data_IF_897984913715
#
_entry.id   IF_897984913715
#
_cell.length_a   1.000
_cell.length_b   1.000
_cell.length_c   1.000
_cell.angle_alpha   90.00
_cell.angle_beta   90.00
_cell.angle_gamma   90.00
#
_symmetry.space_group_name_H-M   'P 1'
#
loop_
_entity.id
_entity.type
_entity.pdbx_description
1 polymer ?
#
# COMPACT_ATOMS: atom_id res chain seq x y z
N UNK A 1 22.20 -11.69 53.13
CA UNK A 1 22.36 -12.19 51.48
C UNK A 1 21.92 -11.51 50.68
N UNK A 2 22.21 -10.31 50.30
CA UNK A 2 21.95 -9.68 49.56
C UNK A 2 21.94 -10.05 48.22
N UNK A 3 20.47 -10.18 47.59
CA UNK A 3 20.41 -9.92 46.14
C UNK A 3 21.24 -9.68 44.88
N UNK A 4 22.31 -9.79 43.66
CA UNK A 4 22.43 -9.02 43.25
C UNK A 4 21.88 -8.08 42.76
N UNK A 5 22.71 -7.07 42.88
CA UNK A 5 21.81 -5.82 41.95
C UNK A 5 21.74 -5.85 40.78
N UNK A 6 20.69 -5.82 40.34
CA UNK A 6 20.17 -6.37 38.66
C UNK A 6 21.32 -4.93 37.66
N UNK A 7 21.51 -5.78 36.97
CA UNK A 7 22.33 -4.64 36.11
C UNK A 7 21.50 -3.56 35.36
N UNK A 8 21.32 -2.39 36.15
CA UNK A 8 20.69 -1.30 35.74
C UNK A 8 21.08 -0.50 34.53
N UNK A 9 21.92 -1.04 33.68
CA UNK A 9 21.47 -0.59 32.46
C UNK A 9 20.57 -1.77 31.33
N UNK A 10 20.46 -2.78 31.80
CA UNK A 10 19.39 -3.66 30.61
C UNK A 10 18.44 -3.16 30.76
N UNK A 11 17.79 -3.09 32.61
CA UNK A 11 16.57 -2.64 32.87
C UNK A 11 16.15 -1.27 32.15
N UNK A 12 16.97 0.09 31.79
CA UNK A 12 17.05 0.82 31.34
C UNK A 12 16.88 0.73 29.75
N UNK A 13 17.40 -0.69 29.13
CA UNK A 13 17.44 -0.73 27.82
C UNK A 13 15.86 -1.05 27.48
N UNK A 14 15.73 -2.10 28.15
CA UNK A 14 14.12 -2.80 28.14
C UNK A 14 13.19 -1.49 28.33
N UNK A 15 13.17 -0.86 29.09
CA UNK A 15 12.08 0.50 29.06
C UNK A 15 12.31 1.19 28.10
N UNK A 16 13.49 1.92 27.56
CA UNK A 16 13.42 2.37 26.29
C UNK A 16 12.98 2.01 24.91
N UNK A 17 13.55 0.31 25.17
CA UNK A 17 12.74 -0.34 23.80
C UNK A 17 10.67 -0.48 23.95
N UNK A 18 11.00 -0.86 24.92
CA UNK A 18 8.91 -0.96 25.52
C UNK A 18 8.32 0.21 24.56
N UNK A 19 8.99 1.66 25.34
CA UNK A 19 8.52 3.09 25.11
C UNK A 19 8.72 2.95 23.65
N UNK A 20 9.36 3.15 23.05
CA UNK A 20 9.48 2.98 21.05
C UNK A 20 9.32 2.00 20.48
N UNK A 21 9.14 0.85 20.69
CA UNK A 21 7.93 -0.26 20.15
C UNK A 21 6.51 0.06 19.80
N UNK A 22 6.09 0.63 21.58
CA UNK A 22 4.87 1.39 21.72
C UNK A 22 4.09 2.41 21.14
N UNK A 23 4.98 3.04 21.55
CA UNK A 23 4.69 4.81 20.48
C UNK A 23 4.84 4.42 18.77
N UNK A 24 5.81 3.24 18.18
CA UNK A 24 5.90 3.35 16.84
C UNK A 24 4.70 2.74 16.72
N UNK A 25 3.91 1.61 17.54
CA UNK A 25 3.02 0.81 16.84
C UNK A 25 1.79 2.13 17.28
N UNK A 26 1.57 3.00 17.65
CA UNK A 26 0.88 3.99 18.16
C UNK A 26 0.89 4.99 16.95
N UNK A 27 1.72 5.40 16.43
CA UNK A 27 1.76 6.07 14.97
C UNK A 27 1.08 5.68 13.82
N UNK A 28 1.36 4.18 13.81
CA UNK A 28 0.35 2.98 12.76
C UNK A 28 -0.69 2.80 12.84
N UNK A 29 -1.33 2.58 14.24
CA UNK A 29 -2.38 2.84 14.65
C UNK A 29 -3.37 4.06 14.42
N UNK A 30 -2.60 5.04 14.77
CA UNK A 30 -3.41 6.33 14.46
C UNK A 30 -3.36 6.62 12.42
N UNK A 31 -2.85 6.42 12.25
CA UNK A 31 -2.63 6.50 10.61
C UNK A 31 -3.89 5.33 10.18
N UNK A 32 -3.94 4.26 11.03
CA UNK A 32 -5.14 3.28 10.43
C UNK A 32 -6.24 3.77 10.71
N UNK A 33 -6.37 4.32 11.37
CA UNK A 33 -7.93 4.70 12.37
C UNK A 33 -8.08 6.06 11.34
N UNK A 34 -7.40 7.23 11.28
CA UNK A 34 -8.18 8.79 10.62
C UNK A 34 -7.41 8.79 9.47
N UNK A 35 -6.24 7.88 8.82
CA UNK A 35 -6.00 7.95 7.61
C UNK A 35 -6.70 6.79 6.44
N UNK A 36 -6.45 5.76 7.11
CA UNK A 36 -7.02 4.44 5.99
C UNK A 36 -8.45 3.83 6.42
N UNK A 37 -9.39 4.72 7.62
CA UNK A 37 -10.31 4.38 8.16
C UNK A 37 -10.72 2.52 8.08
N UNK A 38 -9.20 1.89 8.90
CA UNK A 38 -9.51 0.40 9.03
C UNK A 38 -9.30 0.37 10.23
N UNK A 39 -10.50 -0.65 10.43
CA UNK A 39 -10.81 -0.80 12.24
C UNK A 39 -10.02 -2.06 12.12
N UNK A 40 -10.24 -3.19 11.35
CA UNK A 40 -9.61 -4.08 11.32
C UNK A 40 -8.02 -4.62 11.98
N UNK A 41 -7.24 -3.42 11.01
CA UNK A 41 -5.96 -2.99 11.25
C UNK A 41 -5.77 -2.21 12.61
N UNK A 42 -6.57 -1.34 13.09
CA UNK A 42 -6.70 -0.94 14.22
C UNK A 42 -6.66 -1.74 15.65
N UNK A 43 -7.67 -2.50 15.16
CA UNK A 43 -7.73 -3.42 16.54
C UNK A 43 -6.32 -4.48 16.84
N UNK A 44 -5.77 -4.71 15.37
CA UNK A 44 -4.54 -5.47 15.71
C UNK A 44 -3.73 -4.48 16.31
N UNK A 45 -3.34 -3.32 15.79
CA UNK A 45 -2.37 -2.78 15.95
C UNK A 45 -2.40 -2.21 17.79
N UNK A 46 -3.69 -2.31 18.08
CA UNK A 46 -4.26 -1.87 19.16
C UNK A 46 -4.02 -3.12 19.91
N UNK A 47 -4.05 -4.08 19.90
CA UNK A 47 -3.72 -5.77 20.42
C UNK A 47 -2.74 -5.86 20.74
N UNK A 48 -1.94 -5.44 19.76
CA UNK A 48 0.11 -5.59 20.27
C UNK A 48 0.71 -4.99 20.71
N UNK A 49 0.08 -3.07 20.78
CA UNK A 49 0.13 -2.28 21.74
C UNK A 49 -0.10 -2.80 22.98
N UNK A 50 -0.92 -3.31 23.55
CA UNK A 50 -1.71 -4.22 25.30
C UNK A 50 -0.70 -4.91 25.36
N UNK A 51 -0.48 -5.88 24.67
CA UNK A 51 0.01 -6.94 24.96
C UNK A 51 1.47 -6.39 25.10
N UNK A 52 2.34 -5.45 24.40
CA UNK A 52 3.77 -5.01 25.04
C UNK A 52 3.18 -3.99 26.48
N UNK A 53 2.43 -3.85 26.61
CA UNK A 53 1.89 -2.81 27.90
C UNK A 53 1.66 -3.91 28.75
N UNK A 54 1.00 -4.86 28.75
CA UNK A 54 0.56 -5.53 30.11
C UNK A 54 2.31 -5.98 30.54
N UNK A 55 3.10 -6.01 29.51
CA UNK A 55 5.04 -6.29 29.91
C UNK A 55 5.55 -5.61 30.26
N UNK A 56 4.76 -4.48 30.42
CA UNK A 56 6.03 -2.80 30.93
C UNK A 56 6.02 -2.94 32.17
N UNK A 57 6.38 -3.56 33.04
CA UNK A 57 6.48 -3.80 34.62
C UNK A 57 6.84 -2.65 34.90
N UNK A 58 6.97 -2.01 36.38
CA UNK A 58 7.19 -1.14 37.01
C UNK A 58 8.54 -0.99 37.43
N UNK A 59 9.39 -2.53 38.00
CA UNK A 59 10.49 -1.96 37.85
C UNK A 59 11.50 -1.45 36.65
N UNK A 60 10.93 -1.48 35.30
CA UNK A 60 11.62 -1.11 34.39
C UNK A 60 11.60 0.18 34.10
N UNK A 61 10.27 1.65 34.60
CA UNK A 61 9.89 2.34 34.68
C UNK A 61 10.64 2.68 36.43
N UNK A 62 10.89 1.96 37.23
CA UNK A 62 11.97 3.05 38.35
C UNK A 62 13.39 2.72 37.98
N UNK A 63 14.07 2.20 37.20
CA UNK A 63 15.07 2.11 36.28
C UNK A 63 15.32 3.55 35.03
N UNK A 64 14.54 3.98 35.17
CA UNK A 64 14.51 5.41 34.32
C UNK A 64 15.38 6.39 34.63
N UNK A 65 16.08 6.55 34.03
CA UNK A 65 17.26 7.79 34.39
C UNK A 65 16.90 8.74 33.01
N UNK A 66 16.16 10.00 32.94
CA UNK A 66 15.85 10.82 32.32
C UNK A 66 17.25 11.78 31.66
N UNK A 67 17.64 12.25 32.60
CA UNK A 67 18.85 12.93 33.12
C UNK A 67 20.03 12.78 32.97
N UNK A 68 20.53 11.82 31.90
CA UNK A 68 21.48 11.11 31.54
C UNK A 68 21.92 10.65 30.11
N UNK A 69 20.67 10.68 29.44
CA UNK A 69 20.26 10.09 28.00
C UNK A 69 21.54 10.83 27.18
N UNK A 70 22.22 10.50 26.72
CA UNK A 70 23.50 11.21 25.64
C UNK A 70 22.92 11.04 24.01
N UNK A 71 21.69 10.69 24.15
CA UNK A 71 21.60 10.51 22.83
C UNK A 71 19.99 11.48 22.77
N UNK A 72 19.46 11.69 23.37
CA UNK A 72 18.50 12.82 23.38
C UNK A 72 18.34 13.80 22.07
N UNK A 73 17.57 14.01 21.28
CA UNK A 73 17.52 14.78 20.47
C UNK A 73 18.28 14.80 19.53
N UNK A 74 18.87 13.69 18.72
CA UNK A 74 19.85 13.26 17.66
C UNK A 74 18.77 13.08 16.80
N UNK A 75 18.10 13.49 16.14
CA UNK A 75 17.43 13.23 14.77
C UNK A 75 18.37 12.97 13.39
N UNK A 76 18.14 12.16 12.59
CA UNK A 76 18.69 11.43 11.22
C UNK A 76 18.10 12.04 10.62
N UNK A 77 19.14 12.84 9.14
CA UNK A 77 18.52 14.32 8.29
C UNK A 77 17.61 13.33 7.07
N UNK A 78 17.79 12.14 6.71
CA UNK A 78 16.67 11.32 6.23
C UNK A 78 15.28 11.68 7.04
N UNK A 79 15.13 11.70 8.41
CA UNK A 79 13.79 11.60 8.83
C UNK A 79 13.23 13.32 7.89
N UNK A 80 13.50 14.23 7.43
CA UNK A 80 13.08 15.37 7.39
C UNK A 80 12.69 14.64 5.74
N UNK A 81 12.89 14.01 4.74
CA UNK A 81 13.21 13.46 3.46
C UNK A 81 11.31 12.34 3.04
N UNK A 82 10.90 12.16 4.39
CA UNK A 82 10.03 11.51 4.68
C UNK A 82 8.49 12.25 4.19
N UNK A 83 8.07 12.26 2.92
CA UNK A 83 6.48 13.21 2.10
C UNK A 83 5.34 12.46 2.57
N UNK A 84 5.83 10.84 2.44
CA UNK A 84 4.39 10.04 2.17
C UNK A 84 3.88 9.62 2.86
N UNK A 85 3.11 8.76 3.33
CA UNK A 85 1.87 8.67 4.57
C UNK A 85 3.11 6.99 4.72
N UNK A 86 2.66 6.44 3.64
CA UNK A 86 3.40 4.68 3.17
C UNK A 86 5.17 4.97 4.04
N UNK A 87 5.75 5.46 3.44
CA UNK A 87 7.41 6.18 4.04
C UNK A 87 7.59 6.44 5.61
N UNK A 88 6.07 6.77 5.80
CA UNK A 88 5.89 7.14 7.33
C UNK A 88 5.54 6.01 8.41
N UNK A 89 4.88 4.99 7.51
CA UNK A 89 4.21 3.94 8.04
C UNK A 89 5.83 3.10 8.15
N UNK A 90 6.32 2.37 7.00
CA UNK A 90 7.62 1.66 6.85
C UNK A 90 8.67 1.64 7.80
N UNK A 91 8.90 3.63 8.30
CA UNK A 91 9.88 3.81 9.10
C UNK A 91 9.06 3.51 10.33
N UNK A 92 8.00 3.78 10.90
CA UNK A 92 7.28 3.42 12.28
C UNK A 92 7.77 1.89 12.50
N UNK A 93 7.34 0.93 11.38
CA UNK A 93 7.39 -0.43 11.48
C UNK A 93 8.91 -1.42 11.55
N UNK A 94 9.50 -0.43 10.70
CA UNK A 94 10.75 -1.23 11.09
C UNK A 94 11.30 -0.54 12.40
N UNK A 95 11.06 0.78 13.10
CA UNK A 95 11.89 1.23 14.31
C UNK A 95 11.18 0.06 15.28
N UNK A 96 10.11 -0.19 15.43
CA UNK A 96 9.37 -1.15 16.43
C UNK A 96 9.85 -2.37 15.99
N UNK A 97 10.38 -3.16 14.91
CA UNK A 97 11.03 -4.32 14.79
C UNK A 97 12.40 -4.56 15.17
N UNK A 98 12.89 -3.23 15.15
CA UNK A 98 14.49 -3.10 15.92
C UNK A 98 14.61 -3.05 17.31
N UNK A 99 13.77 -1.75 17.87
CA UNK A 99 13.10 -2.34 19.38
C UNK A 99 12.64 -3.38 20.08
N UNK A 100 11.63 -4.53 19.08
CA UNK A 100 11.86 -5.44 19.14
C UNK A 100 12.73 -6.74 19.52
N UNK A 101 13.76 -6.56 18.46
CA UNK A 101 14.70 -7.13 18.57
C UNK A 101 15.77 -7.27 19.48
N UNK A 102 15.69 -5.81 19.97
CA UNK A 102 16.64 -5.48 21.31
C UNK A 102 16.08 -5.84 22.54
N UNK A 103 14.44 -6.05 22.70
CA UNK A 103 14.24 -6.32 23.75
C UNK A 103 13.98 -8.31 24.05
N UNK A 104 13.71 -8.97 22.44
CA UNK A 104 14.37 -10.15 22.41
C UNK A 104 15.46 -10.67 22.96
N UNK A 105 16.58 -10.04 22.69
CA UNK A 105 18.01 -10.51 22.49
C UNK A 105 18.26 -9.87 24.02
N UNK A 106 17.99 -8.93 25.17
CA UNK A 106 18.80 -8.72 26.21
C UNK A 106 17.57 -9.54 27.16
N UNK A 107 16.05 -9.47 26.64
CA UNK A 107 15.11 -10.18 27.30
C UNK A 107 15.77 -11.57 27.95
N UNK A 108 15.97 -12.07 26.59
CA UNK A 108 16.38 -14.01 27.43
C UNK A 108 16.77 -13.83 28.61
N UNK A 109 17.56 -13.59 29.54
CA UNK A 109 18.21 -13.59 30.16
C UNK A 109 17.09 -13.11 31.28
N UNK A 110 16.56 -11.77 31.28
CA UNK A 110 15.99 -10.81 32.27
C UNK A 110 14.51 -11.15 32.53
N UNK A 111 14.27 -11.59 31.18
CA UNK A 111 12.63 -11.20 31.30
C UNK A 111 12.20 -12.44 29.93
N UNK A 112 11.96 -13.93 30.61
CA UNK A 112 12.18 -14.71 29.19
C UNK A 112 10.32 -14.50 28.72
N UNK A 113 9.51 -14.02 29.29
CA UNK A 113 8.01 -13.48 28.63
C UNK A 113 8.08 -12.33 27.88
N UNK A 114 8.76 -11.50 28.27
CA UNK A 114 8.60 -10.07 27.30
C UNK A 114 9.58 -10.72 25.87
N UNK A 115 10.88 -11.40 26.31
CA UNK A 115 11.52 -11.58 25.26
C UNK A 115 10.69 -12.73 24.66
N UNK A 116 10.11 -13.59 24.85
CA UNK A 116 9.11 -14.61 23.72
C UNK A 116 7.56 -13.76 23.21
N UNK A 117 7.40 -12.67 24.06
CA UNK A 117 6.12 -12.21 23.17
C UNK A 117 6.90 -10.61 22.35
N UNK A 118 8.15 -10.32 22.45
CA UNK A 118 8.45 -9.65 21.56
C UNK A 118 8.89 -9.98 20.21
N UNK A 119 9.60 -11.15 20.63
CA UNK A 119 9.50 -11.93 19.25
C UNK A 119 8.29 -12.79 17.91
N UNK A 120 7.10 -12.93 18.84
CA UNK A 120 6.09 -13.04 18.85
C UNK A 120 5.12 -12.03 17.79
N UNK A 121 5.67 -10.70 18.34
CA UNK A 121 4.98 -9.48 18.03
C UNK A 121 5.95 -8.69 16.54
N UNK A 122 6.85 -9.26 16.44
CA UNK A 122 8.12 -9.03 15.86
C UNK A 122 7.67 -9.42 14.02
N UNK A 123 6.99 -10.84 14.29
CA UNK A 123 6.82 -11.68 13.54
C UNK A 123 5.76 -11.56 12.97
N UNK A 124 4.54 -11.18 13.82
CA UNK A 124 3.42 -10.82 13.41
C UNK A 124 3.25 -8.89 12.63
N UNK A 125 4.58 -8.92 12.83
CA UNK A 125 4.01 -7.10 12.71
C UNK A 125 4.81 -7.05 11.32
N UNK A 126 5.86 -7.87 10.66
CA UNK A 126 6.04 -8.58 9.24
C UNK A 126 5.36 -8.68 8.15
N UNK A 127 4.28 -9.31 8.97
CA UNK A 127 2.73 -9.75 7.67
C UNK A 127 2.31 -8.61 7.68
N UNK A 128 2.05 -8.28 8.58
CA UNK A 128 1.23 -6.73 9.22
C UNK A 128 1.54 -5.78 8.37
N UNK A 129 2.72 -5.87 8.19
CA UNK A 129 3.68 -4.27 7.30
C UNK A 129 3.31 -5.22 5.79
N UNK A 130 2.81 -5.08 5.16
CA UNK A 130 3.09 -6.17 3.99
C UNK A 130 1.05 -5.07 3.57
N UNK A 131 0.31 -5.93 4.58
CA UNK A 131 -0.88 -5.00 4.80
C UNK A 131 -1.06 -3.74 4.60
N UNK A 132 -0.32 -3.61 5.77
CA UNK A 132 -0.53 -2.05 5.80
C UNK A 132 0.05 -1.20 5.13
N UNK A 133 1.31 -1.75 4.14
CA UNK A 133 1.59 -0.90 3.16
C UNK A 133 0.87 -0.85 1.47
N UNK A 134 0.26 -2.05 1.57
CA UNK A 134 -1.05 -2.40 0.65
C UNK A 134 -2.49 -1.46 0.79
N UNK A 135 -2.51 -0.99 2.05
CA UNK A 135 -4.08 -0.69 2.61
C UNK A 135 -3.24 0.81 2.58
N UNK A 136 -2.01 1.94 2.77
CA UNK A 136 -1.57 2.85 2.44
C UNK A 136 -2.00 3.24 0.83
N UNK A 137 -2.66 4.19 0.76
CA UNK A 137 -3.26 4.50 -0.47
C UNK A 137 -2.35 4.59 -1.91
N UNK A 138 -1.66 4.09 -2.35
CA UNK A 138 -1.77 4.13 -3.64
C UNK A 138 -2.97 4.31 -4.78
N UNK A 139 -3.84 4.16 -4.10
CA UNK A 139 -5.18 4.76 -4.46
C UNK A 139 -5.48 6.47 -4.87
N UNK A 140 -4.95 6.89 -3.67
CA UNK A 140 -5.55 8.52 -4.04
C UNK A 140 -4.26 8.84 -4.70
N UNK A 141 -3.01 8.32 -4.79
CA UNK A 141 -2.10 8.43 -5.90
C UNK A 141 -2.65 8.35 -7.36
N UNK A 142 -3.34 6.86 -7.66
CA UNK A 142 -3.92 6.63 -9.22
C UNK A 142 -4.56 7.84 -9.45
N UNK A 143 -6.09 8.41 -8.29
CA UNK A 143 -7.20 9.36 -8.40
C UNK A 143 -6.72 10.51 -8.80
N UNK A 144 -5.70 11.18 -7.97
CA UNK A 144 -4.65 12.38 -8.03
C UNK A 144 -4.00 12.55 -9.58
N UNK A 145 -3.64 11.20 -9.63
CA UNK A 145 -3.32 11.56 -11.47
C UNK A 145 -3.93 11.15 -12.13
N UNK A 146 -4.96 10.58 -12.25
CA UNK A 146 -6.22 10.80 -12.94
C UNK A 146 -6.67 11.93 -13.39
N UNK A 147 -6.77 12.48 -12.26
CA UNK A 147 -7.35 14.05 -12.04
C UNK A 147 -6.08 15.25 -12.87
N UNK A 148 -5.14 14.93 -12.74
CA UNK A 148 -4.09 15.63 -13.43
C UNK A 148 -3.98 15.36 -14.70
N UNK A 149 -4.46 14.40 -15.68
CA UNK A 149 -4.77 13.40 -17.02
C UNK A 149 -5.56 14.91 -17.99
N UNK A 150 -4.97 15.48 -18.67
CA UNK A 150 -5.41 16.12 -19.93
C UNK A 150 -6.28 15.34 -21.27
N UNK A 151 -5.28 14.30 -21.68
CA UNK A 151 -5.47 13.60 -22.69
C UNK A 151 -5.09 12.11 -22.67
N UNK A 152 -5.88 12.18 -22.81
CA UNK A 152 -7.23 10.36 -22.63
C UNK A 152 -6.49 9.60 -24.27
N UNK A 153 -5.49 8.63 -24.43
CA UNK A 153 -5.30 7.92 -25.48
C UNK A 153 -5.89 6.62 -25.19
N UNK A 154 -6.92 6.29 -26.15
CA UNK A 154 -7.62 4.85 -26.65
C UNK A 154 -6.88 3.97 -27.36
N UNK A 155 -6.48 2.73 -27.25
CA UNK A 155 -5.73 2.12 -28.50
C UNK A 155 -6.91 0.98 -29.27
N UNK A 156 -6.61 0.65 -30.40
CA UNK A 156 -6.99 -0.57 -30.81
C UNK A 156 -5.48 -1.26 -31.22
N UNK A 157 -5.89 -2.94 -31.60
CA UNK A 157 -5.03 -3.63 -32.29
C UNK A 157 -4.70 -2.99 -33.86
N UNK A 158 -4.07 -3.18 -33.82
CA UNK A 158 -2.90 -2.39 -35.09
C UNK A 158 -1.26 -2.89 -34.62
N UNK A 159 -0.47 -2.82 -36.02
CA UNK A 159 0.73 -3.10 -36.42
C UNK A 159 1.27 -1.90 -35.62
N UNK A 160 2.43 -2.59 -34.90
CA UNK A 160 3.52 -1.10 -34.40
C UNK A 160 2.88 -0.71 -33.01
N UNK A 161 1.75 -1.41 -32.31
CA UNK A 161 1.21 -0.49 -31.28
C UNK A 161 1.99 -0.06 -30.10
N UNK A 162 3.01 -0.79 -29.73
CA UNK A 162 3.95 -0.52 -28.63
C UNK A 162 5.01 1.00 -28.86
N UNK A 163 5.08 0.82 -30.12
CA UNK A 163 5.83 2.36 -31.32
C UNK A 163 5.12 3.65 -30.99
N UNK A 164 4.02 3.27 -31.26
CA UNK A 164 2.86 4.28 -31.27
C UNK A 164 2.76 4.82 -30.18
N UNK A 165 2.02 4.23 -29.12
CA UNK A 165 2.05 4.08 -27.55
C UNK A 165 3.31 5.17 -26.58
N UNK A 166 4.30 4.64 -27.30
CA UNK A 166 5.74 4.84 -26.76
C UNK A 166 5.72 6.35 -27.39
N UNK A 167 5.84 6.93 -28.28
CA UNK A 167 5.57 8.02 -28.73
C UNK A 167 4.89 8.81 -28.05
N UNK A 168 3.87 8.35 -27.68
CA UNK A 168 2.53 9.16 -27.23
C UNK A 168 2.73 9.52 -26.14
N UNK A 169 3.52 8.68 -25.65
CA UNK A 169 3.77 8.76 -24.04
C UNK A 169 5.29 9.82 -23.67
N UNK A 170 6.35 9.66 -25.00
CA UNK A 170 7.21 10.53 -24.85
C UNK A 170 6.71 12.10 -25.20
N UNK A 171 5.54 12.28 -26.11
CA UNK A 171 4.81 13.47 -26.11
C UNK A 171 3.93 13.95 -25.19
N UNK A 172 4.14 13.00 -24.16
CA UNK A 172 3.54 13.29 -22.67
C UNK A 172 1.80 12.99 -21.99
N UNK A 173 1.18 12.26 -22.79
CA UNK A 173 0.53 11.25 -22.62
C UNK A 173 0.46 10.61 -21.36
N UNK A 174 -0.27 10.82 -20.24
CA UNK A 174 -0.40 9.87 -19.14
C UNK A 174 -1.42 9.39 -18.62
N UNK A 175 -2.10 8.61 -19.82
CA UNK A 175 -2.95 7.90 -19.46
C UNK A 175 -3.70 7.24 -21.18
N UNK A 176 -3.81 5.86 -20.97
CA UNK A 176 -3.52 5.35 -21.87
C UNK A 176 -4.45 3.93 -22.02
N UNK A 177 -5.24 3.36 -22.18
CA UNK A 177 -6.62 2.42 -22.72
C UNK A 177 -6.22 1.85 -23.64
N UNK A 178 -5.79 0.62 -23.11
CA UNK A 178 -5.66 -0.99 -23.91
C UNK A 178 -7.45 -1.41 -24.48
N UNK A 179 -7.89 -1.21 -25.98
CA UNK A 179 -9.10 -1.21 -26.36
C UNK A 179 -8.99 -2.53 -27.25
N UNK A 180 -8.83 -3.99 -27.48
CA UNK A 180 -9.24 -5.26 -28.32
C UNK A 180 -10.26 -5.21 -28.15
N UNK A 181 -11.17 -4.94 -29.16
CA UNK A 181 -13.30 -5.38 -28.91
C UNK A 181 -13.04 -6.99 -29.32
N UNK A 182 -13.83 -7.98 -29.14
CA UNK A 182 -14.14 -8.61 -29.82
C UNK A 182 -14.53 -8.76 -31.36
N UNK A 183 -13.46 -9.61 -31.95
CA UNK A 183 -13.54 -9.53 -33.79
C UNK A 183 -12.56 -8.49 -33.96
N UNK A 184 -11.68 -7.88 -33.16
CA UNK A 184 -10.19 -6.90 -33.46
C UNK A 184 -9.61 -7.60 -34.11
N UNK A 185 -8.82 -7.49 -35.12
CA UNK A 185 -8.31 -7.92 -35.74
C UNK A 185 -6.19 -8.15 -35.10
N UNK A 186 -5.65 -9.48 -35.36
CA UNK A 186 -4.01 -9.04 -35.03
C UNK A 186 -3.46 -8.73 -36.31
N UNK A 187 -1.79 -8.72 -35.78
CA UNK A 187 -1.01 -8.18 -37.13
C UNK A 187 -0.78 -8.80 -38.21
N UNK A 188 -1.52 -10.37 -37.81
CA UNK A 188 -1.26 -11.15 -39.47
C UNK A 188 -2.74 -11.14 -40.08
N UNK A 189 -4.23 -10.22 -39.90
CA UNK A 189 -5.24 -10.06 -39.95
C UNK A 189 -5.78 -11.15 -39.29
N UNK A 190 -6.05 -11.61 -38.90
CA UNK A 190 -6.99 -13.05 -38.36
C UNK A 190 -7.08 -12.23 -36.65
N UNK A 191 -8.55 -12.69 -36.59
CA UNK A 191 -9.23 -12.20 -35.30
C UNK A 191 -8.29 -12.30 -33.93
N UNK A 192 -8.06 -11.89 -33.33
CA UNK A 192 -7.06 -11.67 -31.91
C UNK A 192 -6.97 -12.22 -31.32
N UNK A 193 -6.37 -13.20 -30.78
CA UNK A 193 -6.53 -13.90 -29.36
C UNK A 193 -6.44 -13.88 -27.95
N UNK A 194 -6.91 -14.40 -27.23
CA UNK A 194 -6.33 -13.97 -25.79
C UNK A 194 -5.18 -13.90 -25.40
N UNK A 195 -4.31 -14.92 -25.55
CA UNK A 195 -2.64 -15.07 -25.52
C UNK A 195 -2.33 -13.59 -26.28
N UNK A 196 -2.86 -13.27 -27.65
CA UNK A 196 -1.76 -12.02 -27.60
C UNK A 196 -2.40 -10.50 -27.38
N UNK A 197 -3.85 -10.53 -26.84
CA UNK A 197 -4.49 -9.38 -26.02
C UNK A 197 -3.46 -9.58 -24.70
N UNK A 198 -3.32 -10.83 -24.35
CA UNK A 198 -2.49 -10.57 -22.82
C UNK A 198 -0.86 -10.28 -23.10
N UNK A 199 -0.65 -10.75 -24.16
CA UNK A 199 1.32 -10.32 -24.24
C UNK A 199 0.88 -8.64 -24.42
N UNK A 200 0.49 -7.97 -25.55
CA UNK A 200 -0.02 -6.65 -25.30
C UNK A 200 -0.32 -6.16 -24.23
N UNK A 201 -1.10 -6.27 -23.84
CA UNK A 201 -1.60 -5.61 -22.85
C UNK A 201 -0.27 -5.14 -21.61
N UNK A 202 0.41 -6.67 -21.42
CA UNK A 202 1.37 -6.80 -20.33
C UNK A 202 2.61 -5.25 -21.08
N UNK A 203 2.99 -5.75 -22.52
CA UNK A 203 3.78 -5.03 -22.97
C UNK A 203 3.50 -3.44 -22.86
N UNK A 204 2.22 -2.91 -22.82
CA UNK A 204 1.82 -1.56 -23.15
C UNK A 204 1.62 -1.58 -21.40
N UNK A 205 1.34 -2.32 -20.47
CA UNK A 205 1.64 -1.77 -18.81
C UNK A 205 2.85 -1.41 -18.21
N UNK A 206 4.23 -2.18 -19.00
CA UNK A 206 5.42 -2.31 -18.64
C UNK A 206 5.76 -0.95 -19.24
N UNK A 207 5.45 -0.31 -20.53
CA UNK A 207 5.77 1.10 -21.00
C UNK A 207 5.40 1.93 -20.11
N UNK A 208 4.01 2.13 -20.00
CA UNK A 208 3.30 3.08 -19.14
C UNK A 208 4.16 3.13 -17.64
N UNK A 209 4.54 1.98 -17.15
CA UNK A 209 4.92 2.25 -15.73
C UNK A 209 6.40 3.03 -15.81
N UNK A 210 6.72 2.67 -17.01
CA UNK A 210 8.53 3.58 -17.44
C UNK A 210 8.35 4.92 -17.04
N UNK A 211 7.25 5.06 -17.92
CA UNK A 211 6.81 6.68 -17.97
C UNK A 211 6.01 7.06 -17.03
N UNK A 212 5.54 6.95 -16.01
CA UNK A 212 4.89 7.13 -14.87
C UNK A 212 3.14 7.07 -15.34
N UNK A 213 2.63 6.44 -16.23
CA UNK A 213 1.38 6.42 -16.70
C UNK A 213 0.09 5.47 -16.49
N UNK A 214 -0.57 5.82 -16.75
CA UNK A 214 -1.92 5.16 -16.06
C UNK A 214 -1.89 4.16 -17.17
N UNK A 215 -2.34 2.91 -16.85
CA UNK A 215 -2.61 2.06 -17.68
C UNK A 215 -4.02 1.13 -17.69
N UNK A 216 -5.28 1.51 -18.48
CA UNK A 216 -6.49 0.84 -17.72
C UNK A 216 -7.15 -0.13 -19.24
N UNK A 217 -7.48 -1.00 -19.05
CA UNK A 217 -7.81 -2.08 -20.09
C UNK A 217 -9.30 -1.94 -19.99
N UNK A 218 -10.28 -2.00 -21.11
CA UNK A 218 -11.29 -1.77 -21.55
C UNK A 218 -11.82 -3.46 -21.47
N UNK A 219 -13.52 -3.46 -20.77
CA UNK A 219 -13.93 -4.28 -20.57
C UNK A 219 -13.88 -5.59 -19.59
N UNK A 220 -12.48 -6.25 -19.92
CA UNK A 220 -11.61 -7.28 -19.72
C UNK A 220 -11.27 -7.06 -18.03
N UNK A 221 -12.04 -6.95 -17.11
CA UNK A 221 -11.64 -7.27 -15.61
C UNK A 221 -10.58 -8.69 -15.54
N UNK A 222 -10.62 -9.84 -15.93
CA UNK A 222 -9.98 -10.95 -16.18
C UNK A 222 -8.24 -10.36 -16.48
N UNK A 223 -8.44 -9.83 -17.87
CA UNK A 223 -6.99 -9.61 -18.29
C UNK A 223 -6.29 -8.04 -17.68
N UNK A 224 -7.17 -7.06 -16.89
CA UNK A 224 -7.04 -6.02 -16.47
C UNK A 224 -6.35 -6.61 -14.66
N UNK A 225 -6.92 -7.46 -14.51
CA UNK A 225 -6.17 -8.40 -12.89
C UNK A 225 -4.67 -9.15 -13.61
N UNK A 226 -4.83 -10.10 -14.31
CA UNK A 226 -3.82 -10.94 -14.96
C UNK A 226 -2.28 -9.97 -15.36
N UNK A 227 -2.53 -8.62 -15.77
CA UNK A 227 -1.01 -7.80 -16.06
C UNK A 227 -1.16 -6.79 -15.31
N UNK A 228 -2.21 -6.40 -14.02
CA UNK A 228 -1.92 -5.58 -13.08
C UNK A 228 -2.36 -4.18 -13.51
N UNK A 229 -2.99 -3.98 -14.19
CA UNK A 229 -3.38 -2.49 -14.65
C UNK A 229 -4.48 -1.83 -13.66
N UNK A 230 -3.90 -0.23 -13.59
CA UNK A 230 -4.31 0.24 -12.83
C UNK A 230 -6.02 0.40 -12.61
N UNK A 231 -6.72 -0.20 -13.25
CA UNK A 231 -8.03 0.12 -13.27
C UNK A 231 -8.86 -0.45 -14.84
N UNK A 232 -10.31 -0.65 -14.94
CA UNK A 232 -10.80 -0.84 -16.10
C UNK A 232 -11.61 0.66 -16.69
N UNK A 233 -12.34 0.03 -17.59
CA UNK A 233 -12.87 1.14 -18.43
C UNK A 233 -14.32 -0.01 -18.65
N UNK A 234 -15.30 0.39 -18.65
CA UNK A 234 -16.63 -0.36 -18.43
C UNK A 234 -17.37 0.46 -19.85
N UNK A 235 -18.22 -0.35 -20.37
CA UNK A 235 -19.10 0.26 -21.65
C UNK A 235 -20.91 -0.14 -20.80
N UNK A 236 -21.77 -0.11 -21.23
CA UNK A 236 -22.86 -0.48 -20.90
C UNK A 236 -23.55 -2.06 -20.69
N UNK A 237 -23.03 -2.81 -21.42
CA UNK A 237 -23.21 -3.82 -21.60
C UNK A 237 -22.40 -4.83 -20.29
N UNK A 238 -21.27 -4.36 -19.62
CA UNK A 238 -20.25 -5.31 -19.59
C UNK A 238 -20.64 -4.86 -17.83
N UNK A 239 -20.06 -5.44 -17.47
CA UNK A 239 -20.27 -6.25 -16.03
C UNK A 239 -20.52 -4.93 -15.31
N UNK A 240 -21.45 -4.75 -14.15
CA UNK A 240 -21.64 -3.85 -12.99
C UNK A 240 -20.50 -3.49 -12.51
N UNK A 241 -20.56 -2.44 -12.33
CA UNK A 241 -19.24 -1.29 -11.90
C UNK A 241 -19.01 -1.71 -10.41
N UNK A 242 -20.44 -2.02 -9.57
CA UNK A 242 -20.21 -2.64 -8.03
C UNK A 242 -19.66 -4.13 -7.88
N UNK A 243 -19.97 -4.92 -9.10
CA UNK A 243 -19.71 -5.68 -9.45
C UNK A 243 -17.79 -6.35 -9.56
N UNK A 244 -17.62 -5.36 -10.85
CA UNK A 244 -15.92 -5.18 -11.00
C UNK A 244 -15.46 -4.44 -9.57
N UNK A 245 -15.99 -3.47 -8.68
CA UNK A 245 -15.31 -3.03 -7.58
C UNK A 245 -14.96 -4.63 -6.80
N UNK A 246 -16.35 -5.32 -6.20
CA UNK A 246 -15.73 -6.34 -5.76
C UNK A 246 -14.33 -7.37 -5.99
N UNK A 247 -14.68 -7.32 -7.44
CA UNK A 247 -13.58 -8.19 -7.63
C UNK A 247 -11.77 -6.98 -7.91
N UNK A 248 -12.16 -6.58 -8.22
CA UNK A 248 -10.32 -5.32 -8.36
C UNK A 248 -10.39 -4.80 -7.44
N UNK A 249 -11.07 -4.74 -6.17
CA UNK A 249 -10.85 -4.50 -4.76
C UNK A 249 -10.90 -2.50 -4.91
N UNK A 250 -10.68 -2.11 -3.62
CA UNK A 250 -10.99 -0.46 -3.91
C UNK A 250 -9.83 0.60 -4.18
N UNK A 251 -8.78 0.12 -4.85
CA UNK A 251 -7.98 1.10 -5.34
C UNK A 251 -7.77 0.85 -6.71
N UNK A 252 -8.40 0.11 -7.58
CA UNK A 252 -8.22 0.50 -9.10
C UNK A 252 -9.08 0.94 -9.25
N UNK A 253 -8.53 1.67 -10.86
CA UNK A 253 -9.72 2.82 -11.19
C UNK A 253 -10.82 2.23 -11.99
N UNK A 254 -12.05 2.79 -12.22
CA UNK A 254 -13.36 2.15 -13.00
C UNK A 254 -14.18 3.22 -13.66
N UNK A 255 -13.51 3.44 -14.65
CA UNK A 255 -14.20 4.59 -15.64
C UNK A 255 -15.66 3.68 -16.19
N UNK A 256 -17.10 4.43 -17.05
CA UNK A 256 -17.79 4.09 -17.28
C UNK A 256 -18.28 5.31 -18.58
N UNK A 257 -18.25 4.15 -19.44
CA UNK A 257 -18.90 4.94 -20.89
C UNK A 257 -20.91 5.45 -20.86
N UNK A 258 -20.90 6.72 -20.54
CA UNK A 258 -22.04 7.16 -20.58
C UNK A 258 -22.74 8.14 -21.70
N UNK A 259 -23.96 7.64 -21.98
CA UNK A 259 -24.58 8.66 -22.90
C UNK A 259 -25.89 9.69 -22.84
N UNK A 260 -25.83 9.40 -22.15
CA UNK A 260 -27.52 9.97 -21.11
C UNK A 260 -27.61 10.76 -19.51
N UNK A 261 -27.90 11.72 -19.13
CA UNK A 261 -27.79 12.30 -17.86
C UNK A 261 -28.10 11.11 -16.87
N UNK A 262 -29.16 10.00 -16.92
CA UNK A 262 -29.29 8.86 -16.45
C UNK A 262 -28.16 8.00 -15.60
N UNK A 263 -27.75 7.03 -17.29
CA UNK A 263 -26.10 6.66 -17.03
C UNK A 263 -25.18 7.40 -16.19
N UNK A 264 -24.82 8.88 -16.12
CA UNK A 264 -24.05 9.30 -15.55
C UNK A 264 -24.37 9.39 -14.30
N UNK A 265 -25.71 9.39 -13.57
CA UNK A 265 -25.95 9.69 -12.03
C UNK A 265 -25.88 8.13 -11.67
N UNK A 266 -25.93 7.33 -12.43
CA UNK A 266 -25.99 5.37 -12.45
C UNK A 266 -24.39 4.99 -12.14
N UNK A 267 -23.84 5.86 -12.74
CA UNK A 267 -22.13 5.66 -12.64
C UNK A 267 -21.73 6.56 -11.62
N UNK A 268 -22.09 7.52 -11.38
CA UNK A 268 -21.81 8.45 -9.90
C UNK A 268 -21.83 7.72 -8.68
N UNK A 269 -22.92 6.86 -8.98
CA UNK A 269 -23.90 6.80 -7.65
C UNK A 269 -23.23 5.03 -7.23
N UNK A 270 -22.67 4.24 -8.20
CA UNK A 270 -22.12 3.00 -8.52
C UNK A 270 -20.47 3.02 -8.05
N UNK A 271 -20.15 4.46 -7.81
CA UNK A 271 -18.92 4.87 -7.16
C UNK A 271 -17.77 5.01 -8.64
N UNK A 272 -17.72 4.92 -9.68
CA UNK A 272 -16.93 4.97 -10.78
C UNK A 272 -15.75 6.05 -10.27
N UNK A 273 -14.85 5.82 -10.67
CA UNK A 273 -13.77 7.05 -10.77
C UNK A 273 -13.96 8.12 -11.77
N UNK A 274 -13.98 7.84 -13.11
CA UNK A 274 -14.35 9.01 -13.48
C UNK A 274 -15.51 8.49 -15.17
N UNK A 275 -16.11 9.21 -15.78
CA UNK A 275 -16.70 8.89 -17.04
C UNK A 275 -16.26 9.08 -18.33
N UNK A 276 -16.74 8.60 -19.53
CA UNK A 276 -16.67 9.01 -20.53
C UNK A 276 -17.46 9.17 -21.73
#
# INVERSE_FOLDING_TARGET
MTAPAQPQPVLRLLDANLDRAREGLRVVEDWCRFGLDRADLVARLKDLRQRLGLLHADRYKQARHTAGDVAAGMAHPAQAQRQEPAAVVAANCGRVQEALRVLEEFGRAEDPALAAEAAAIRYALYDLEVELLRACPAADQRRAQLQRCRLYLITSPAPQLEAVVEAALQGGVRLVQYRAKEGSLGADGEPITDAERLAQAQALRQLCSRFGALFLVNDRIDLALAVDADGVHLGQGDLPPALARRLLGPEKLIGRSTHALSQLREAVADGCDYVG
#
